data_IF_944565342234
#
_entry.id   IF_944565342234
#
_cell.length_a   1.000
_cell.length_b   1.000
_cell.length_c   1.000
_cell.angle_alpha   90.00
_cell.angle_beta   90.00
_cell.angle_gamma   90.00
#
_symmetry.space_group_name_H-M   'P 1'
#
loop_
_entity.id
_entity.type
_entity.pdbx_description
1 polymer ?
#
# COMPACT_ATOMS: atom_id res chain seq x y z
N UNK A 1 5.07 -17.21 -22.86
CA UNK A 1 6.35 -16.12 -22.77
C UNK A 1 6.62 -15.51 -21.29
N UNK A 2 6.62 -15.83 -20.19
CA UNK A 2 6.42 -14.80 -18.62
C UNK A 2 7.03 -13.66 -18.83
N UNK A 3 6.76 -12.74 -19.10
CA UNK A 3 7.17 -11.04 -19.03
C UNK A 3 7.62 -10.79 -17.69
N UNK A 4 9.29 -11.02 -17.47
CA UNK A 4 9.98 -10.83 -16.60
C UNK A 4 9.75 -8.79 -16.08
N UNK A 5 9.66 -8.50 -15.19
CA UNK A 5 9.09 -6.79 -15.22
C UNK A 5 10.91 -6.62 -15.66
N UNK A 6 11.44 -5.24 -15.94
CA UNK A 6 12.47 -5.02 -16.39
C UNK A 6 12.80 -4.02 -14.99
N UNK A 7 14.06 -3.38 -14.81
CA UNK A 7 14.52 -2.98 -14.12
C UNK A 7 13.79 -1.50 -13.33
N UNK A 8 13.73 -0.66 -14.14
CA UNK A 8 12.78 0.22 -13.77
C UNK A 8 11.56 0.08 -12.98
N UNK A 9 10.42 -0.65 -14.09
CA UNK A 9 9.28 -1.07 -13.31
C UNK A 9 9.37 -2.25 -12.44
N UNK A 10 10.55 -2.84 -11.85
CA UNK A 10 10.95 -3.17 -10.28
C UNK A 10 10.87 -2.26 -9.09
N UNK A 11 11.48 -0.97 -9.61
CA UNK A 11 12.04 -0.08 -9.01
C UNK A 11 10.84 0.95 -8.57
N UNK A 12 9.46 0.79 -9.35
CA UNK A 12 8.63 1.76 -9.47
C UNK A 12 7.61 0.93 -9.07
N UNK A 13 7.71 -0.56 -8.56
CA UNK A 13 6.52 -1.37 -8.19
C UNK A 13 7.51 -1.02 -6.27
N UNK A 14 8.90 -1.04 -6.47
CA UNK A 14 9.61 -0.77 -4.94
C UNK A 14 8.97 0.99 -4.30
N UNK A 15 8.86 1.48 -5.64
CA UNK A 15 8.56 2.90 -5.07
C UNK A 15 7.07 3.22 -4.28
N UNK A 16 5.83 2.71 -5.21
CA UNK A 16 4.49 2.20 -4.69
C UNK A 16 4.10 2.20 -3.44
N UNK A 17 5.07 0.10 -3.51
CA UNK A 17 5.09 -0.32 -2.03
C UNK A 17 5.24 0.67 -1.07
N UNK A 18 6.79 1.03 -1.11
CA UNK A 18 6.59 2.34 0.05
C UNK A 18 6.23 3.29 0.35
N UNK A 19 5.74 4.12 -0.66
CA UNK A 19 4.38 5.11 -0.34
C UNK A 19 3.42 4.22 0.35
N UNK A 20 2.47 3.47 -0.41
CA UNK A 20 1.84 2.65 0.45
C UNK A 20 1.54 2.00 1.97
N UNK A 21 2.80 1.76 2.11
CA UNK A 21 3.60 1.28 3.31
C UNK A 21 3.50 2.93 4.35
N UNK A 22 4.04 3.76 3.99
CA UNK A 22 3.88 4.86 4.69
C UNK A 22 2.47 5.57 4.94
N UNK A 23 1.25 5.16 3.91
CA UNK A 23 -0.10 5.49 4.13
C UNK A 23 -0.76 4.81 5.10
N UNK A 24 -0.34 3.71 5.20
CA UNK A 24 -0.92 2.82 6.13
C UNK A 24 -0.52 3.10 7.76
N UNK A 25 0.61 3.36 7.41
CA UNK A 25 1.72 3.70 9.44
C UNK A 25 0.95 5.00 9.61
N UNK A 26 0.37 6.04 8.66
CA UNK A 26 -0.11 7.62 9.02
C UNK A 26 -1.70 7.32 8.94
N UNK A 27 -2.35 6.13 8.57
CA UNK A 27 -3.75 6.20 8.31
C UNK A 27 -3.93 5.49 9.91
N UNK A 28 -3.03 4.88 10.12
CA UNK A 28 -2.90 3.83 11.60
C UNK A 28 -2.89 4.60 12.91
N UNK A 29 -1.67 5.15 12.79
CA UNK A 29 -1.94 6.18 13.82
C UNK A 29 -2.91 8.18 13.91
N UNK A 30 -3.38 8.12 12.60
CA UNK A 30 -4.57 8.87 12.88
C UNK A 30 -6.03 8.61 12.94
N UNK A 31 -6.31 7.30 13.04
CA UNK A 31 -6.89 6.33 13.57
C UNK A 31 -7.58 6.26 15.40
N UNK A 32 -6.14 6.54 15.67
CA UNK A 32 -6.31 6.58 17.23
C UNK A 32 -6.61 8.25 17.61
N UNK A 33 -6.43 9.37 16.64
CA UNK A 33 -6.70 10.70 16.83
C UNK A 33 -8.07 11.33 16.33
N UNK A 34 -8.55 10.63 15.60
CA UNK A 34 -10.07 11.10 15.22
C UNK A 34 -11.09 10.99 15.63
N UNK A 35 -11.67 12.08 15.82
CA UNK A 35 -12.86 12.14 16.83
C UNK A 35 -14.31 12.28 15.32
N UNK A 36 -14.04 12.52 14.71
CA UNK A 36 -15.21 12.71 13.71
C UNK A 36 -15.51 11.04 13.00
N UNK A 37 -16.47 10.52 12.99
CA UNK A 37 -16.87 9.11 12.69
C UNK A 37 -17.50 8.57 11.35
N UNK A 38 -17.53 9.60 10.27
CA UNK A 38 -17.15 9.95 9.07
C UNK A 38 -15.93 9.66 8.96
N UNK A 39 -15.39 10.42 9.24
CA UNK A 39 -13.57 10.24 8.61
C UNK A 39 -13.23 9.45 9.29
N UNK A 40 -13.49 8.48 10.59
CA UNK A 40 -13.26 7.50 10.90
C UNK A 40 -13.22 6.61 9.64
N UNK A 41 -14.33 6.28 8.95
CA UNK A 41 -14.87 5.56 8.58
C UNK A 41 -14.18 5.54 7.10
N UNK A 42 -13.80 6.58 6.59
CA UNK A 42 -13.22 7.04 5.60
C UNK A 42 -11.86 6.50 5.94
N UNK A 43 -11.07 6.70 6.75
CA UNK A 43 -9.46 6.33 7.53
C UNK A 43 -9.56 5.01 7.42
N UNK A 44 -10.82 4.11 8.12
CA UNK A 44 -10.47 2.57 7.85
C UNK A 44 -10.42 2.19 7.39
N UNK A 45 -11.19 2.39 5.64
CA UNK A 45 -11.59 2.35 4.25
C UNK A 45 -10.40 2.31 3.92
N UNK A 46 -9.53 3.56 3.95
CA UNK A 46 -8.36 3.65 3.08
C UNK A 46 -7.31 2.75 3.84
N UNK A 47 -7.05 2.58 5.21
CA UNK A 47 -5.83 1.35 5.71
C UNK A 47 -6.10 -0.20 5.23
N UNK A 48 -7.25 -0.41 5.00
CA UNK A 48 -7.81 -1.57 4.83
C UNK A 48 -7.45 -1.65 3.39
N UNK A 49 -7.63 -1.01 2.00
CA UNK A 49 -7.55 -0.90 0.73
C UNK A 49 -6.15 -0.99 0.33
N UNK A 50 -5.45 0.16 1.06
CA UNK A 50 -3.85 0.33 1.12
C UNK A 50 -3.45 -1.02 2.17
N UNK A 51 -3.64 -2.05 2.92
CA UNK A 51 -3.29 -3.16 3.18
C UNK A 51 -2.89 -4.22 2.32
N UNK A 52 -4.40 -4.01 1.70
CA UNK A 52 -4.55 -4.97 0.79
C UNK A 52 -3.68 -4.47 -0.99
N UNK A 53 -3.30 -3.77 -1.38
CA UNK A 53 -2.50 -3.02 -2.56
C UNK A 53 -1.17 -3.30 -1.93
N UNK A 54 -0.85 -2.92 -0.34
CA UNK A 54 0.79 -3.62 -0.26
C UNK A 54 0.59 -5.05 -0.70
N UNK A 55 -0.43 -6.13 -0.35
CA UNK A 55 0.08 -7.28 -0.21
C UNK A 55 0.18 -7.53 -1.50
N UNK A 56 -0.66 -7.39 -2.59
CA UNK A 56 -0.59 -7.46 -4.32
C UNK A 56 0.83 -7.16 -4.61
N UNK A 57 1.52 -6.08 -4.23
CA UNK A 57 2.62 -5.11 -4.57
C UNK A 57 3.85 -6.07 -4.08
N UNK A 58 3.52 -6.42 -3.26
CA UNK A 58 4.58 -7.78 -2.72
C UNK A 58 4.96 -9.32 -3.57
N UNK A 59 3.41 -9.41 -3.76
CA UNK A 59 3.30 -10.69 -4.97
C UNK A 59 3.90 -10.80 -6.00
N UNK A 60 3.65 -9.27 -6.69
CA UNK A 60 4.17 -8.64 -8.20
C UNK A 60 5.58 -8.83 -8.08
N UNK A 61 6.50 -8.20 -6.83
CA UNK A 61 7.81 -8.24 -6.52
C UNK A 61 8.43 -9.89 -6.42
N UNK A 62 7.82 -10.37 -5.76
CA UNK A 62 8.61 -11.74 -5.81
C UNK A 62 8.14 -12.76 -7.02
N UNK A 63 7.37 -12.12 -7.84
CA UNK A 63 7.34 -12.69 -9.47
C UNK A 63 8.13 -11.96 -10.12
N UNK A 64 8.98 -10.96 -9.90
CA UNK A 64 9.81 -10.42 -10.98
C UNK A 64 11.39 -10.55 -10.22
N UNK A 65 11.47 -11.37 -9.19
CA UNK A 65 12.65 -11.93 -8.79
C UNK A 65 12.95 -13.21 -9.55
#
# INVERSE_FOLDING_TARGET
MTKKLAMHETLEVHEILTLKTSCVTKGTAMLELVEDENLKKILEEDVQTSTEAINELKKILKKAQ
#
